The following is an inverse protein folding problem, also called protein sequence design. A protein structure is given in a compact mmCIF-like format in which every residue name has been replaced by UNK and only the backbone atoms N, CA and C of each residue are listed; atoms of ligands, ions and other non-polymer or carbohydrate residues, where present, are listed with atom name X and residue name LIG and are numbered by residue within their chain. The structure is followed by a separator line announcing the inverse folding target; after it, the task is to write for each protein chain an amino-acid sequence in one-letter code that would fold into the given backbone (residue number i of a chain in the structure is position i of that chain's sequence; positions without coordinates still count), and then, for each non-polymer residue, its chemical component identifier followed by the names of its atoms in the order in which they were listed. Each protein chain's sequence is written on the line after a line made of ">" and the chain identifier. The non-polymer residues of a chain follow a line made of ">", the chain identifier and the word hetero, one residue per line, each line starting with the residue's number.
data_IF_944661522614
#
_entry.id   IF_944661522614
#
_cell.length_a   1.000
_cell.length_b   1.000
_cell.length_c   1.000
_cell.angle_alpha   90.00
_cell.angle_beta   90.00
_cell.angle_gamma   90.00
#
_symmetry.space_group_name_H-M   'P 1'
#
loop_
_entity.id
_entity.type
_entity.pdbx_description
1 polymer ?
#
# COMPACT_ATOMS: atom_id res chain seq x y z
N UNK A 1 13.34 -8.62 -5.16
CA UNK A 1 13.69 -7.19 -4.63
C UNK A 1 12.46 -6.49 -3.65
N UNK A 2 12.83 -5.81 -2.63
CA UNK A 2 11.99 -4.75 -1.93
C UNK A 2 11.91 -3.52 -2.58
N UNK A 3 10.39 -2.83 -2.28
CA UNK A 3 9.73 -1.63 -2.77
C UNK A 3 9.75 -0.96 -1.61
N UNK A 4 9.76 0.25 -1.83
CA UNK A 4 9.51 1.35 -1.15
C UNK A 4 8.35 1.93 -2.02
N UNK A 5 7.15 2.09 -0.71
CA UNK A 5 5.97 3.15 -2.23
C UNK A 5 5.11 4.26 -1.23
N UNK A 6 4.37 4.79 -2.05
CA UNK A 6 3.70 6.07 -1.53
C UNK A 6 1.89 5.20 -1.96
N UNK A 7 1.00 5.27 -1.47
CA UNK A 7 -0.57 5.62 -1.97
C UNK A 7 -1.10 6.76 -1.60
N UNK A 8 -1.88 7.19 -2.06
CA UNK A 8 -2.61 8.18 -2.17
C UNK A 8 -4.39 7.53 -2.08
N UNK A 9 -4.91 7.59 -0.12
CA UNK A 9 -5.98 6.70 -0.19
C UNK A 9 -6.85 8.16 -0.60
N UNK A 10 -8.25 7.48 -0.60
CA UNK A 10 -9.24 7.97 -0.88
C UNK A 10 -9.76 9.25 -0.19
N UNK A 11 -9.27 9.28 1.42
CA UNK A 11 -9.19 11.01 1.69
C UNK A 11 -8.32 11.84 1.94
N UNK A 12 -7.49 11.12 0.60
CA UNK A 12 -6.41 12.47 0.36
C UNK A 12 -5.15 12.53 1.55
N UNK A 13 -5.39 11.12 2.24
CA UNK A 13 -4.00 11.49 3.19
C UNK A 13 -2.76 10.22 2.37
N UNK A 14 -1.70 10.60 2.65
CA UNK A 14 -0.83 9.48 1.95
C UNK A 14 -0.52 8.26 3.28
N UNK A 15 -0.15 7.53 2.68
CA UNK A 15 0.03 5.86 3.11
C UNK A 15 1.42 5.30 2.50
N UNK A 16 2.45 5.14 3.35
CA UNK A 16 3.86 4.84 2.57
C UNK A 16 3.90 3.85 3.78
N UNK A 17 4.76 3.31 2.86
CA UNK A 17 5.20 1.31 3.28
C UNK A 17 6.02 0.83 2.60
N UNK A 18 6.60 -0.49 2.51
CA UNK A 18 7.72 -1.25 1.95
C UNK A 18 7.05 -2.49 1.88
N UNK A 19 7.67 -3.31 0.67
CA UNK A 19 7.44 -4.54 0.31
C UNK A 19 8.09 -5.38 -0.23
N UNK A 20 7.72 -6.96 -0.37
CA UNK A 20 8.46 -7.31 -1.39
C UNK A 20 7.48 -7.99 -2.66
N UNK A 21 5.80 -7.91 -2.29
CA UNK A 21 5.12 -7.84 -3.06
C UNK A 21 3.92 -6.48 -3.31
N UNK A 22 3.98 -5.61 -4.57
CA UNK A 22 3.22 -4.43 -4.16
C UNK A 22 1.70 -5.18 -4.43
N UNK A 23 1.40 -6.20 -5.40
CA UNK A 23 -0.02 -6.16 -5.57
C UNK A 23 -0.95 -7.29 -4.36
N UNK A 24 0.03 -8.00 -4.05
CA UNK A 24 -0.77 -8.16 -2.76
C UNK A 24 -0.91 -7.10 -1.24
N UNK A 25 -0.16 -6.39 -1.29
CA UNK A 25 -0.27 -5.43 -0.61
C UNK A 25 -1.66 -4.47 -0.43
N UNK A 26 -1.07 -4.07 -2.30
CA UNK A 26 -2.50 -2.96 -2.65
C UNK A 26 -3.59 -3.43 -2.07
N UNK A 27 -4.24 -5.17 -2.12
CA UNK A 27 -5.06 -5.87 -2.67
C UNK A 27 -5.25 -5.43 -0.92
N UNK A 28 -4.58 -6.23 0.08
CA UNK A 28 -5.08 -5.86 1.65
C UNK A 28 -5.61 -4.90 1.68
N UNK A 29 -4.52 -3.41 1.67
CA UNK A 29 -4.93 -2.45 1.65
C UNK A 29 -6.47 -2.25 1.63
N UNK A 30 -6.75 -2.48 0.42
CA UNK A 30 -8.29 -1.90 -0.13
C UNK A 30 -9.43 -2.71 0.48
N UNK A 31 -9.03 -4.02 0.88
CA UNK A 31 -9.56 -4.51 2.19
C UNK A 31 -9.61 -4.44 3.40
N UNK A 32 -9.41 -3.06 3.62
CA UNK A 32 -8.94 -2.96 5.11
C UNK A 32 -8.82 -3.81 6.01
N UNK A 33 -7.43 -4.63 5.73
CA UNK A 33 -6.95 -5.64 6.22
C UNK A 33 -5.51 -4.90 6.56
N UNK A 34 -5.13 -3.72 6.05
CA UNK A 34 -3.65 -3.44 6.10
C UNK A 34 -3.40 -2.04 5.96
#
# INVERSE_FOLDING_TARGET
>A
MAYVYILRCSDDTLYTGWTYDIDKRIAAHNNGSG
#
